data_IF_233483083604
#
_entry.id   IF_233483083604
#
_cell.length_a   1.000
_cell.length_b   1.000
_cell.length_c   1.000
_cell.angle_alpha   90.00
_cell.angle_beta   90.00
_cell.angle_gamma   90.00
#
_symmetry.space_group_name_H-M   'P 1'
#
loop_
_entity.id
_entity.type
_entity.pdbx_description
1 polymer ?
#
# COMPACT_ATOMS: atom_id res chain seq x y z
N UNK A 1 37.19 82.50 -12.85
CA UNK A 1 36.48 82.47 -11.50
C UNK A 1 34.80 82.28 -11.55
N UNK A 2 34.28 81.13 -11.40
CA UNK A 2 32.87 81.10 -11.80
C UNK A 2 32.42 80.75 -10.42
N UNK A 3 31.66 81.37 -9.51
CA UNK A 3 31.63 81.21 -8.23
C UNK A 3 29.65 80.28 -8.84
N UNK A 4 29.93 79.17 -8.05
CA UNK A 4 28.77 78.20 -7.96
C UNK A 4 28.14 78.55 -6.63
N UNK A 5 26.39 78.83 -6.34
CA UNK A 5 26.27 78.98 -5.06
C UNK A 5 25.71 77.50 -4.04
N UNK A 6 26.13 78.54 -2.91
CA UNK A 6 25.57 76.93 -1.89
C UNK A 6 24.38 76.71 -2.14
N UNK A 7 23.27 77.22 -2.82
CA UNK A 7 21.67 76.90 -2.33
C UNK A 7 21.44 75.63 -3.37
N UNK A 8 21.90 74.90 -3.93
CA UNK A 8 21.64 73.98 -4.88
C UNK A 8 21.90 72.49 -3.77
N UNK A 9 22.80 72.28 -2.82
CA UNK A 9 23.12 71.17 -2.09
C UNK A 9 21.89 70.75 -1.70
N UNK A 10 21.14 71.88 -0.11
CA UNK A 10 20.85 70.89 0.89
C UNK A 10 18.95 70.81 -0.17
N UNK A 11 18.44 71.73 -0.86
CA UNK A 11 17.43 70.88 -2.06
C UNK A 11 17.57 70.07 -2.57
N UNK A 12 18.66 69.54 -3.01
CA UNK A 12 18.57 67.62 -4.00
C UNK A 12 18.55 66.69 -2.35
N UNK A 13 19.57 67.39 -1.54
CA UNK A 13 19.32 66.27 -0.23
C UNK A 13 17.78 65.72 0.40
N UNK A 14 16.81 66.95 0.57
CA UNK A 14 15.27 67.22 1.22
C UNK A 14 14.72 66.46 -0.27
N UNK A 15 15.27 66.41 -1.55
CA UNK A 15 13.97 65.68 -2.28
C UNK A 15 14.43 64.60 -2.66
N UNK A 16 15.97 64.49 -2.30
CA UNK A 16 15.91 62.49 -1.96
C UNK A 16 15.55 61.78 -0.80
N UNK A 17 15.02 62.55 0.07
CA UNK A 17 14.92 62.12 1.67
C UNK A 17 13.14 61.90 1.43
N UNK A 18 12.65 62.71 0.68
CA UNK A 18 11.33 62.78 0.18
C UNK A 18 10.87 61.71 -0.49
N UNK A 19 11.52 61.47 -2.00
CA UNK A 19 11.32 60.15 -2.80
C UNK A 19 11.78 59.30 -1.73
N UNK A 20 12.60 58.73 -0.86
CA UNK A 20 12.96 57.86 -0.06
C UNK A 20 11.33 57.90 1.13
N UNK A 21 11.24 58.70 1.41
CA UNK A 21 10.04 58.35 2.42
C UNK A 21 8.36 58.39 2.03
N UNK A 22 8.60 58.64 0.32
CA UNK A 22 7.33 58.10 -0.81
C UNK A 22 7.55 56.72 -0.97
N UNK A 23 8.46 55.86 -1.10
CA UNK A 23 8.68 55.15 -1.38
C UNK A 23 8.64 53.88 -0.44
N UNK A 24 8.95 54.22 1.01
CA UNK A 24 8.91 53.52 2.11
C UNK A 24 7.27 53.33 2.34
N UNK A 25 6.57 54.64 2.11
CA UNK A 25 4.92 54.88 2.30
C UNK A 25 4.67 53.60 1.29
N UNK A 26 4.87 53.86 0.25
CA UNK A 26 4.33 53.09 -0.71
C UNK A 26 4.91 51.08 -0.96
N UNK A 27 5.58 51.11 -0.06
CA UNK A 27 5.98 49.50 0.45
C UNK A 27 5.26 49.38 1.69
N UNK A 28 4.83 50.27 2.56
CA UNK A 28 4.19 50.12 3.62
C UNK A 28 2.45 49.51 2.97
N UNK A 29 2.28 50.60 2.14
CA UNK A 29 1.10 50.48 1.74
C UNK A 29 0.82 48.56 0.97
N UNK A 30 1.86 48.59 0.27
CA UNK A 30 2.13 47.03 -0.37
C UNK A 30 1.75 46.20 0.78
N UNK A 31 2.55 46.26 1.62
CA UNK A 31 2.21 44.78 2.46
C UNK A 31 1.58 44.75 3.67
N UNK A 32 0.92 45.76 3.44
CA UNK A 32 -0.45 45.82 4.28
C UNK A 32 -1.55 44.96 3.59
N UNK A 33 -1.22 45.86 2.12
CA UNK A 33 -2.33 44.70 1.33
C UNK A 33 -2.57 43.53 1.03
N UNK A 34 -1.09 42.95 0.92
CA UNK A 34 -0.46 41.64 1.06
C UNK A 34 -0.89 40.85 2.41
N UNK A 35 -0.79 41.54 3.72
CA UNK A 35 -1.08 40.97 4.69
C UNK A 35 -2.86 40.37 5.20
N UNK A 36 -3.28 41.65 4.71
CA UNK A 36 -4.92 41.73 4.49
C UNK A 36 -5.48 40.26 3.66
N UNK A 37 -4.60 40.49 2.19
CA UNK A 37 -5.21 39.03 1.99
C UNK A 37 -4.48 37.70 2.01
N UNK A 38 -3.20 37.90 2.70
CA UNK A 38 -3.04 36.27 3.40
C UNK A 38 -4.11 36.18 4.53
N UNK A 39 -4.88 37.59 5.47
CA UNK A 39 -5.35 36.96 6.46
C UNK A 39 -7.10 36.54 6.04
N UNK A 40 -7.53 36.90 4.55
CA UNK A 40 -8.39 36.76 3.96
C UNK A 40 -8.42 34.89 3.55
N UNK A 41 -7.17 34.60 3.08
CA UNK A 41 -7.08 33.07 2.88
C UNK A 41 -6.97 31.95 4.12
N UNK A 42 -6.36 32.92 5.16
CA UNK A 42 -6.14 32.15 6.50
C UNK A 42 -7.83 31.50 6.83
N UNK A 43 -8.53 32.94 6.81
CA UNK A 43 -9.88 32.83 7.13
C UNK A 43 -10.52 31.50 6.46
N UNK A 44 -10.30 31.87 5.19
CA UNK A 44 -10.99 30.85 4.13
C UNK A 44 -10.87 29.18 4.57
N UNK A 45 -9.53 29.29 4.83
CA UNK A 45 -8.55 28.07 4.68
C UNK A 45 -9.30 27.30 6.46
N UNK A 46 -9.64 28.38 7.52
CA UNK A 46 -10.13 27.58 8.58
C UNK A 46 -11.29 27.27 8.67
N UNK A 47 -11.66 28.00 7.72
CA UNK A 47 -13.60 27.61 7.50
C UNK A 47 -13.42 25.80 6.91
N UNK A 48 -13.19 25.98 5.70
CA UNK A 48 -12.43 25.07 5.02
C UNK A 48 -12.64 23.56 5.55
N UNK A 49 -11.01 24.08 6.93
CA UNK A 49 -10.83 22.54 7.51
C UNK A 49 -11.74 22.54 8.92
N UNK A 50 -12.70 23.42 8.82
CA UNK A 50 -13.85 23.23 10.07
C UNK A 50 -14.63 22.00 9.75
N UNK A 51 -15.05 22.72 7.94
CA UNK A 51 -16.03 21.56 7.46
C UNK A 51 -16.01 20.37 7.50
N UNK A 52 -14.36 20.35 6.59
CA UNK A 52 -13.67 18.74 6.68
C UNK A 52 -13.55 18.00 8.11
N UNK A 53 -13.52 19.28 9.33
CA UNK A 53 -13.68 18.52 10.22
C UNK A 53 -14.84 17.59 11.15
N UNK A 54 -16.07 18.41 10.74
CA UNK A 54 -17.24 18.28 10.67
C UNK A 54 -17.49 16.80 9.58
N UNK A 55 -17.44 16.97 8.22
CA UNK A 55 -17.62 15.63 7.30
C UNK A 55 -17.08 14.23 8.12
N UNK A 56 -15.73 14.25 9.00
CA UNK A 56 -14.85 13.24 9.22
C UNK A 56 -15.55 12.90 10.51
N UNK A 57 -15.96 13.77 11.15
CA UNK A 57 -16.65 13.12 12.41
C UNK A 57 -18.41 12.62 12.06
N UNK A 58 -18.92 13.23 10.84
CA UNK A 58 -20.10 12.35 10.07
C UNK A 58 -20.21 11.29 9.85
N UNK A 59 -18.65 11.05 9.05
CA UNK A 59 -18.28 9.81 8.53
C UNK A 59 -17.84 8.76 9.57
N UNK A 60 -17.11 8.98 10.89
CA UNK A 60 -16.70 8.37 11.54
C UNK A 60 -17.96 7.69 12.41
N UNK A 61 -19.55 8.42 12.58
CA UNK A 61 -20.64 8.29 13.37
C UNK A 61 -21.18 7.28 12.07
N UNK A 62 -21.21 7.51 10.57
CA UNK A 62 -21.53 6.07 9.65
C UNK A 62 -20.90 5.20 9.62
N UNK A 63 -19.41 4.98 9.90
CA UNK A 63 -18.53 3.39 10.05
C UNK A 63 -18.90 3.27 11.51
N UNK A 64 -19.26 3.86 12.33
CA UNK A 64 -19.70 3.09 13.60
C UNK A 64 -21.01 2.57 13.98
N UNK A 65 -22.18 3.11 13.23
CA UNK A 65 -23.31 2.33 12.88
C UNK A 65 -23.10 1.50 11.47
N UNK A 66 -22.13 1.62 11.05
CA UNK A 66 -21.88 0.27 10.22
C UNK A 66 -21.66 -0.68 10.43
N UNK A 67 -20.22 -0.85 11.52
CA UNK A 67 -19.29 -1.46 12.25
C UNK A 67 -20.56 -2.40 13.49
N UNK A 68 -21.75 -1.60 14.12
CA UNK A 68 -22.61 -1.71 15.05
C UNK A 68 -23.67 -2.80 14.31
N UNK A 69 -23.92 -2.75 13.19
CA UNK A 69 -24.38 -3.81 12.52
C UNK A 69 -24.11 -4.72 11.79
N UNK A 70 -22.87 -5.01 11.47
CA UNK A 70 -21.90 -6.00 11.02
C UNK A 70 -21.85 -7.07 12.67
N UNK A 71 -21.77 -6.51 13.61
CA UNK A 71 -21.51 -7.53 14.65
C UNK A 71 -22.62 -7.58 15.59
N UNK A 72 -23.80 -6.96 15.24
CA UNK A 72 -25.48 -7.28 15.28
C UNK A 72 -25.57 -8.58 14.20
N UNK A 73 -25.01 -8.70 13.18
CA UNK A 73 -25.08 -9.73 12.28
C UNK A 73 -24.69 -10.89 12.51
N UNK A 74 -23.17 -10.76 12.54
CA UNK A 74 -22.05 -11.44 13.42
C UNK A 74 -23.24 -12.52 14.56
N UNK A 75 -23.57 -11.82 15.73
CA UNK A 75 -24.44 -12.17 16.58
C UNK A 75 -25.48 -13.07 16.43
N UNK A 76 -26.08 -12.36 15.49
CA UNK A 76 -27.52 -12.99 14.72
C UNK A 76 -26.45 -14.96 13.99
N UNK A 77 -25.47 -14.44 13.29
CA UNK A 77 -25.00 -16.02 13.16
C UNK A 77 -24.67 -17.04 14.24
N UNK A 78 -23.93 -16.30 15.30
CA UNK A 78 -23.66 -16.96 16.67
C UNK A 78 -24.77 -17.64 17.20
N UNK A 79 -25.55 -16.48 17.38
CA UNK A 79 -26.97 -17.51 18.09
C UNK A 79 -27.84 -18.36 17.11
N UNK A 80 -27.34 -18.08 16.05
CA UNK A 80 -27.98 -19.36 15.13
C UNK A 80 -27.09 -20.86 14.90
N UNK A 81 -25.54 -20.49 14.89
CA UNK A 81 -24.91 -21.56 15.44
C UNK A 81 -24.81 -22.31 16.93
N UNK A 82 -25.51 -21.62 17.81
CA UNK A 82 -25.29 -21.94 19.16
C UNK A 82 -26.75 -22.78 19.56
N UNK A 83 -27.87 -22.82 18.87
CA UNK A 83 -29.09 -23.40 19.03
C UNK A 83 -30.16 -24.07 17.54
N UNK A 84 -29.14 -25.39 17.31
CA UNK A 84 -29.61 -26.01 16.01
C UNK A 84 -30.75 -26.85 15.89
N UNK A 85 -31.66 -26.63 17.56
CA UNK A 85 -32.93 -27.64 17.53
C UNK A 85 -33.99 -27.14 17.68
N UNK A 86 -34.24 -26.11 16.49
CA UNK A 86 -35.86 -26.02 16.28
C UNK A 86 -36.00 -25.67 14.58
N UNK A 87 -35.88 -26.81 14.11
CA UNK A 87 -36.71 -27.03 13.07
C UNK A 87 -37.21 -28.16 12.85
N UNK A 88 -38.48 -28.17 13.59
CA UNK A 88 -39.37 -29.74 13.28
C UNK A 88 -40.50 -28.98 13.15
N UNK A 89 -41.49 -28.73 11.94
CA UNK A 89 -42.77 -28.24 11.69
C UNK A 89 -42.78 -27.33 11.03
N UNK A 90 -43.45 -26.72 10.46
CA UNK A 90 -43.91 -28.12 9.43
C UNK A 90 -44.73 -26.72 7.88
N UNK A 91 -44.57 -28.29 6.70
CA UNK A 91 -44.81 -28.07 5.64
C UNK A 91 -46.69 -27.71 5.52
N UNK A 92 -47.15 -27.28 4.56
CA UNK A 92 -48.43 -27.00 4.35
C UNK A 92 -48.96 -25.44 4.50
N UNK A 93 -49.38 -24.75 3.43
CA UNK A 93 -50.15 -24.32 3.21
C UNK A 93 -49.87 -23.24 1.58
N UNK A 94 -50.11 -24.21 0.42
CA UNK A 94 -50.71 -23.32 -0.55
C UNK A 94 -51.61 -23.42 -0.92
N UNK A 95 -52.76 -22.31 -0.87
CA UNK A 95 -53.64 -21.99 -1.75
C UNK A 95 -54.74 -20.82 -1.50
N UNK A 96 -54.92 -19.68 -2.29
CA UNK A 96 -56.26 -19.18 -2.78
C UNK A 96 -56.42 -17.67 -1.76
N UNK A 97 -57.07 -17.14 -2.76
CA UNK A 97 -57.41 -15.50 -2.80
C UNK A 97 -56.38 -14.41 -3.15
N UNK A 98 -56.54 -14.00 -4.57
CA UNK A 98 -57.46 -13.43 -5.41
C UNK A 98 -58.80 -12.52 -4.58
N UNK A 99 -58.07 -11.64 -5.12
CA UNK A 99 -59.51 -9.33 -5.42
C UNK A 99 -60.57 -9.41 -3.99
N UNK A 100 -59.92 -8.13 -3.48
CA UNK A 100 -60.77 -7.20 -3.23
C UNK A 100 -60.21 -5.77 -3.04
N UNK A 101 -60.37 -4.39 -3.93
CA UNK A 101 -60.89 -3.17 -3.51
C UNK A 101 -59.54 -2.40 -2.52
N UNK A 102 -59.15 -1.25 -3.47
CA UNK A 102 -59.06 -0.01 -3.96
C UNK A 102 -60.32 0.73 -2.76
N UNK A 103 -59.57 2.39 -3.00
CA UNK A 103 -60.14 3.48 -1.85
C UNK A 103 -58.87 3.55 -0.68
N UNK A 104 -57.78 4.65 -0.29
CA UNK A 104 -58.32 6.32 -0.91
C UNK A 104 -56.93 7.02 -0.97
N UNK A 105 -56.92 7.98 -1.72
CA UNK A 105 -55.99 9.07 -1.43
C UNK A 105 -55.88 10.03 -0.59
N UNK A 106 -54.78 10.24 0.11
CA UNK A 106 -54.34 11.70 -0.25
C UNK A 106 -52.66 11.85 0.46
N UNK A 107 -51.75 11.99 -0.83
CA UNK A 107 -50.83 12.90 -0.26
C UNK A 107 -50.52 14.58 -0.89
N UNK A 108 -50.14 14.95 -0.23
CA UNK A 108 -49.86 17.05 -0.74
C UNK A 108 -48.71 16.99 -0.53
N UNK A 109 -48.25 17.20 -1.84
CA UNK A 109 -47.06 17.77 -2.88
C UNK A 109 -45.93 19.02 -1.93
N UNK A 110 -44.56 18.92 -2.02
CA UNK A 110 -44.09 19.95 -2.58
C UNK A 110 -42.44 19.42 -1.68
N UNK A 111 -41.49 19.84 -3.35
CA UNK A 111 -41.53 20.06 -4.37
C UNK A 111 -39.83 19.94 -4.58
N UNK A 112 -39.37 19.31 -5.45
CA UNK A 112 -37.76 19.23 -5.92
C UNK A 112 -36.78 19.76 -5.40
N UNK A 113 -35.50 19.80 -6.06
CA UNK A 113 -35.28 18.23 -7.42
C UNK A 113 -34.03 17.15 -6.71
N UNK A 114 -34.20 16.27 -7.61
CA UNK A 114 -33.30 14.89 -7.65
C UNK A 114 -32.73 14.93 -9.33
N UNK A 115 -31.34 14.87 -9.50
CA UNK A 115 -30.97 15.11 -10.96
C UNK A 115 -31.33 13.51 -11.59
N UNK A 116 -31.51 13.74 -12.94
CA UNK A 116 -32.12 12.65 -13.25
C UNK A 116 -30.70 11.27 -13.70
N UNK A 117 -31.76 10.54 -14.08
CA UNK A 117 -30.81 9.17 -14.26
C UNK A 117 -31.37 8.90 -16.14
N UNK A 118 -30.32 9.74 -16.26
CA UNK A 118 -30.63 9.57 -18.39
C UNK A 118 -28.86 9.66 -19.01
N UNK A 119 -28.07 9.35 -17.93
CA UNK A 119 -26.72 8.88 -18.58
C UNK A 119 -25.90 7.52 -17.70
N UNK A 120 -26.76 6.50 -18.78
CA UNK A 120 -25.78 4.88 -18.46
C UNK A 120 -26.50 4.32 -19.44
N UNK A 121 -27.13 4.78 -20.33
CA UNK A 121 -27.66 3.66 -21.71
C UNK A 121 -26.61 4.44 -22.44
N UNK A 122 -25.75 3.47 -21.93
CA UNK A 122 -24.30 3.50 -23.36
C UNK A 122 -23.21 2.48 -22.41
N UNK A 123 -23.87 1.26 -22.69
CA UNK A 123 -23.25 -0.02 -22.23
C UNK A 123 -22.68 -0.69 -23.88
N UNK A 124 -22.19 0.09 -24.38
CA UNK A 124 -21.54 -0.87 -25.46
C UNK A 124 -21.79 -2.20 -25.44
N UNK A 125 -22.45 -3.07 -26.43
CA UNK A 125 -22.69 -4.41 -26.54
C UNK A 125 -20.99 -4.86 -26.72
N UNK A 126 -20.34 -5.31 -26.21
CA UNK A 126 -18.94 -5.63 -26.01
C UNK A 126 -18.76 -6.55 -27.00
N UNK A 127 -18.34 -7.01 -28.42
CA UNK A 127 -18.40 -8.09 -29.02
C UNK A 127 -17.49 -9.32 -28.77
N UNK A 128 -16.86 -9.95 -28.92
CA UNK A 128 -15.49 -11.02 -28.91
C UNK A 128 -14.29 -10.19 -28.78
N UNK A 129 -13.68 -10.13 -28.40
CA UNK A 129 -12.29 -9.35 -28.44
C UNK A 129 -11.40 -10.46 -28.71
N UNK A 130 -10.20 -10.53 -30.08
CA UNK A 130 -9.37 -10.93 -30.67
C UNK A 130 -7.97 -10.76 -29.74
N UNK A 131 -7.69 -11.78 -28.94
CA UNK A 131 -6.43 -11.46 -28.16
C UNK A 131 -5.40 -10.74 -28.92
N UNK A 132 -4.94 -9.80 -28.11
CA UNK A 132 -3.36 -9.29 -28.69
C UNK A 132 -2.21 -10.04 -28.50
N UNK A 133 -1.16 -10.39 -29.44
CA UNK A 133 -0.13 -11.27 -28.74
C UNK A 133 0.81 -10.86 -28.06
N UNK A 134 1.17 -11.22 -26.93
CA UNK A 134 1.95 -10.86 -25.99
C UNK A 134 3.63 -10.40 -26.85
N UNK A 135 4.37 -9.46 -25.98
CA UNK A 135 5.52 -8.81 -26.36
C UNK A 135 6.85 -10.58 -26.59
N UNK A 136 7.03 -10.63 -27.85
CA UNK A 136 8.02 -11.48 -27.89
C UNK A 136 9.30 -11.33 -27.93
N UNK A 137 10.44 -12.16 -27.70
CA UNK A 137 11.41 -11.81 -26.59
C UNK A 137 12.39 -12.51 -28.07
N UNK A 138 13.69 -11.52 -28.32
CA UNK A 138 14.57 -11.47 -28.97
C UNK A 138 15.46 -12.76 -29.13
N UNK A 139 15.05 -13.61 -29.74
CA UNK A 139 15.94 -14.48 -30.21
C UNK A 139 17.32 -14.72 -31.36
N UNK A 140 18.25 -15.15 -30.88
CA UNK A 140 19.16 -15.78 -31.47
C UNK A 140 19.32 -17.48 -31.46
N UNK A 141 19.68 -18.02 -32.23
CA UNK A 141 19.42 -20.05 -31.71
C UNK A 141 20.32 -20.25 -32.78
N UNK A 142 21.55 -21.52 -32.53
CA UNK A 142 20.77 -22.70 -31.80
C UNK A 142 21.56 -24.02 -30.84
N UNK A 143 21.96 -24.98 -30.96
CA UNK A 143 20.56 -26.02 -31.16
C UNK A 143 20.88 -27.36 -30.19
N UNK A 144 20.27 -27.97 -30.32
CA UNK A 144 19.18 -29.28 -29.49
C UNK A 144 20.17 -31.00 -29.28
N UNK A 145 20.45 -31.33 -28.34
CA UNK A 145 20.32 -32.97 -28.63
C UNK A 145 19.63 -34.04 -28.08
N UNK A 146 19.09 -34.37 -28.17
CA UNK A 146 18.24 -35.87 -27.57
C UNK A 146 19.26 -36.78 -27.24
N UNK A 147 18.17 -37.74 -26.51
CA UNK A 147 18.22 -39.46 -25.88
C UNK A 147 17.74 -39.42 -24.82
N UNK A 148 16.64 -40.45 -24.17
CA UNK A 148 16.48 -42.24 -24.68
C UNK A 148 16.99 -42.74 -23.72
N UNK A 149 16.19 -43.57 -22.87
CA UNK A 149 14.88 -44.29 -22.61
C UNK A 149 15.53 -45.37 -20.99
N UNK A 150 14.09 -45.82 -20.64
CA UNK A 150 13.64 -46.57 -20.50
C UNK A 150 14.20 -47.75 -19.16
N UNK A 151 13.19 -47.70 -17.82
CA UNK A 151 12.93 -48.93 -17.23
C UNK A 151 11.60 -48.95 -16.34
N UNK A 152 10.42 -50.03 -16.00
CA UNK A 152 9.54 -50.28 -15.47
C UNK A 152 9.67 -50.23 -13.92
N UNK A 153 9.15 -50.16 -12.55
CA UNK A 153 8.42 -50.52 -11.49
C UNK A 153 8.39 -51.77 -11.12
N UNK A 154 7.74 -52.72 -9.84
CA UNK A 154 7.34 -51.65 -8.89
C UNK A 154 7.49 -52.39 -7.14
N UNK A 155 6.30 -52.48 -6.32
CA UNK A 155 6.55 -51.93 -5.54
C UNK A 155 6.53 -52.54 -3.99
N UNK A 156 6.89 -51.36 -2.70
CA UNK A 156 5.99 -51.18 -2.02
C UNK A 156 6.67 -50.52 -0.44
N UNK A 157 5.82 -49.82 0.65
CA UNK A 157 5.85 -49.65 1.78
C UNK A 157 5.81 -48.31 1.96
N UNK A 158 4.88 -47.78 2.92
CA UNK A 158 4.99 -46.30 3.20
C UNK A 158 5.35 -46.11 5.05
N UNK A 159 6.52 -45.55 5.25
CA UNK A 159 6.25 -45.44 6.60
C UNK A 159 5.00 -44.30 7.63
N UNK A 160 4.94 -44.50 8.79
CA UNK A 160 4.16 -43.64 9.39
C UNK A 160 4.28 -42.53 9.79
N UNK A 161 3.67 -41.64 9.77
CA UNK A 161 3.60 -39.92 10.48
C UNK A 161 4.15 -39.96 12.14
N UNK A 162 5.72 -38.67 11.78
CA UNK A 162 5.47 -38.41 13.32
C UNK A 162 4.67 -37.77 13.85
N UNK A 163 4.80 -37.60 15.25
CA UNK A 163 4.17 -37.37 16.23
C UNK A 163 4.46 -35.91 16.44
N UNK A 164 2.87 -34.95 16.80
CA UNK A 164 3.34 -33.12 16.87
C UNK A 164 3.59 -32.88 18.18
N UNK A 165 5.23 -31.92 18.41
CA UNK A 165 5.86 -31.31 19.03
C UNK A 165 5.06 -30.67 20.31
N UNK A 166 5.25 -30.96 21.59
CA UNK A 166 4.97 -30.38 23.15
C UNK A 166 5.07 -28.64 22.80
N UNK A 167 4.06 -28.04 24.04
CA UNK A 167 4.05 -26.75 23.79
C UNK A 167 4.94 -26.25 24.95
N UNK A 168 6.37 -25.40 24.67
CA UNK A 168 7.27 -24.90 26.17
C UNK A 168 6.89 -23.69 25.59
N UNK A 169 6.18 -22.71 26.56
CA UNK A 169 6.69 -21.39 26.76
C UNK A 169 7.75 -21.16 27.96
N UNK A 170 8.81 -20.10 27.29
CA UNK A 170 9.41 -19.56 28.34
C UNK A 170 10.63 -18.27 27.58
N UNK A 171 10.33 -17.23 27.21
CA UNK A 171 9.99 -16.42 28.55
C UNK A 171 10.81 -15.00 27.57
N UNK A 172 10.81 -13.50 28.39
CA UNK A 172 10.34 -12.94 29.12
C UNK A 172 10.30 -11.62 28.78
N UNK A 173 9.08 -10.98 28.76
CA UNK A 173 8.61 -9.75 29.08
C UNK A 173 7.56 -9.76 29.93
N UNK A 174 7.43 -9.01 31.11
CA UNK A 174 5.97 -8.87 32.46
C UNK A 174 5.16 -8.06 31.98
N UNK A 175 4.18 -9.28 31.99
CA UNK A 175 2.60 -8.63 31.69
C UNK A 175 2.12 -9.83 31.79
N UNK A 176 1.65 -10.21 33.40
CA UNK A 176 0.55 -11.34 33.67
C UNK A 176 -0.91 -10.52 33.40
N UNK A 177 -1.88 -11.76 32.60
CA UNK A 177 -2.85 -11.60 32.09
C UNK A 177 -3.54 -11.35 33.96
N UNK A 178 -4.44 -10.44 34.00
CA UNK A 178 -5.31 -10.46 35.22
C UNK A 178 -6.74 -10.94 34.93
N UNK A 179 -7.39 -12.30 35.00
CA UNK A 179 -8.18 -12.64 34.70
C UNK A 179 -9.85 -11.97 35.26
N UNK A 180 -9.25 -11.40 36.56
CA UNK A 180 -10.36 -10.46 37.13
C UNK A 180 -10.69 -9.38 36.21
N UNK A 181 -9.81 -8.85 35.69
CA UNK A 181 -9.97 -7.24 34.38
C UNK A 181 -11.35 -8.15 33.67
N UNK A 182 -11.08 -9.19 33.19
CA UNK A 182 -12.07 -9.55 31.76
C UNK A 182 -13.39 -10.03 32.83
N UNK A 183 -13.51 -10.53 33.92
CA UNK A 183 -14.78 -10.27 35.32
C UNK A 183 -15.41 -8.74 35.30
N UNK A 184 -14.64 -8.40 35.80
CA UNK A 184 -14.69 -6.85 35.60
C UNK A 184 -15.30 -6.30 34.85
N UNK A 185 -15.20 -6.25 34.02
CA UNK A 185 -15.74 -5.84 32.32
C UNK A 185 -16.80 -6.76 32.08
N UNK A 186 -17.44 -8.02 32.50
CA UNK A 186 -18.61 -9.01 32.28
C UNK A 186 -19.23 -8.08 33.26
N UNK A 187 -18.71 -7.97 34.32
CA UNK A 187 -19.88 -7.39 35.45
C UNK A 187 -20.22 -6.19 35.32
N UNK A 188 -19.14 -5.20 34.98
CA UNK A 188 -19.86 -3.54 34.14
C UNK A 188 -20.51 -3.55 33.49
N UNK A 189 -20.56 -4.50 32.38
CA UNK A 189 -21.16 -4.81 30.95
C UNK A 189 -22.95 -5.44 31.13
N UNK A 190 -22.77 -6.29 32.58
CA UNK A 190 -24.32 -7.10 32.49
C UNK A 190 -25.01 -6.73 33.27
N UNK A 191 -25.28 -5.56 33.89
CA UNK A 191 -25.89 -4.28 34.70
C UNK A 191 -26.88 -3.57 33.48
N UNK A 192 -27.55 -4.02 33.25
CA UNK A 192 -29.15 -3.31 32.16
C UNK A 192 -29.60 -4.44 31.72
N UNK A 193 -30.21 -5.58 32.13
CA UNK A 193 -31.09 -6.43 32.18
C UNK A 193 -32.30 -6.64 33.01
N UNK A 194 -32.64 -5.91 34.38
CA UNK A 194 -33.49 -6.35 35.40
C UNK A 194 -33.94 -5.21 35.62
N UNK A 195 -34.92 -4.70 35.22
CA UNK A 195 -35.93 -4.72 35.56
C UNK A 195 -37.43 -5.06 34.26
N UNK A 196 -39.03 -4.95 34.53
CA UNK A 196 -39.97 -4.98 34.16
C UNK A 196 -40.29 -6.28 33.20
N UNK A 197 -41.12 -7.21 33.95
CA UNK A 197 -41.87 -7.92 33.42
C UNK A 197 -43.57 -7.12 33.89
N UNK A 198 -44.18 -6.61 32.19
CA UNK A 198 -45.63 -7.13 32.19
C UNK A 198 -45.88 -6.69 30.50
N UNK A 199 -47.13 -7.87 30.36
CA UNK A 199 -47.79 -7.20 29.63
C UNK A 199 -48.01 -7.59 27.44
N UNK A 200 -48.79 -8.76 28.06
CA UNK A 200 -48.97 -9.92 26.57
C UNK A 200 -49.76 -8.82 25.67
N UNK A 201 -49.24 -9.61 24.33
CA UNK A 201 -50.10 -8.95 23.04
C UNK A 201 -49.17 -9.23 21.87
N UNK A 202 -50.56 -10.49 21.54
CA UNK A 202 -50.12 -11.41 19.59
C UNK A 202 -49.36 -10.64 19.20
N UNK A 203 -48.71 -10.59 18.12
CA UNK A 203 -48.45 -10.15 17.23
C UNK A 203 -47.40 -10.84 16.31
N UNK A 204 -48.09 -11.66 15.17
CA UNK A 204 -47.27 -12.25 13.64
C UNK A 204 -46.33 -11.48 13.16
N UNK A 205 -44.70 -12.08 13.52
CA UNK A 205 -43.89 -11.41 12.87
C UNK A 205 -44.04 -11.30 11.67
N UNK A 206 -44.77 -10.10 10.43
CA UNK A 206 -44.61 -9.76 9.21
C UNK A 206 -42.80 -9.51 9.00
N UNK A 207 -42.26 -10.47 8.20
CA UNK A 207 -41.20 -10.22 7.81
C UNK A 207 -40.67 -9.18 7.22
N UNK A 208 -39.95 -7.82 7.29
CA UNK A 208 -39.95 -6.90 7.28
C UNK A 208 -38.59 -6.95 6.16
N UNK A 209 -38.94 -7.29 5.06
CA UNK A 209 -38.18 -7.05 3.23
C UNK A 209 -37.24 -5.71 3.76
N UNK A 210 -36.04 -5.36 4.21
CA UNK A 210 -35.94 -4.21 4.56
C UNK A 210 -34.96 -3.90 2.97
N UNK A 211 -35.74 -2.82 2.53
CA UNK A 211 -35.62 -2.04 0.92
C UNK A 211 -34.20 -2.30 0.80
N UNK A 212 -33.37 -2.65 1.25
CA UNK A 212 -31.81 -2.69 0.98
C UNK A 212 -31.36 -4.38 0.43
N UNK A 213 -32.78 -5.03 1.05
CA UNK A 213 -32.04 -6.94 0.51
C UNK A 213 -32.70 -6.78 -0.93
N UNK A 214 -33.60 -6.16 -1.37
CA UNK A 214 -33.85 -6.67 -3.12
C UNK A 214 -32.76 -5.92 -3.71
N UNK A 215 -32.30 -4.94 -3.59
CA UNK A 215 -31.00 -4.11 -4.03
C UNK A 215 -29.73 -5.05 -4.16
N UNK A 216 -29.52 -5.31 -3.10
CA UNK A 216 -28.42 -6.26 -2.74
C UNK A 216 -28.46 -7.78 -2.90
N UNK A 217 -29.52 -8.28 -3.27
CA UNK A 217 -29.66 -9.49 -4.13
C UNK A 217 -29.81 -9.58 -5.53
N UNK A 218 -30.42 -8.56 -6.40
CA UNK A 218 -30.55 -7.76 -7.56
C UNK A 218 -28.51 -7.68 -8.11
N UNK A 219 -28.37 -6.67 -7.30
CA UNK A 219 -26.80 -6.28 -7.54
C UNK A 219 -25.75 -7.85 -7.33
N UNK A 220 -26.22 -8.32 -6.17
CA UNK A 220 -25.45 -10.50 -6.53
C UNK A 220 -25.68 -11.04 -7.51
N UNK A 221 -26.92 -11.10 -7.56
CA UNK A 221 -27.50 -11.66 -8.63
C UNK A 221 -27.27 -11.33 -10.57
N UNK A 222 -26.77 -9.55 -10.62
CA UNK A 222 -25.72 -9.00 -11.80
C UNK A 222 -24.89 -9.09 -12.01
N UNK A 223 -24.03 -9.45 -11.03
CA UNK A 223 -22.31 -9.49 -10.81
C UNK A 223 -22.34 -11.06 -10.91
N UNK A 224 -23.12 -12.09 -10.84
CA UNK A 224 -22.86 -13.33 -10.63
C UNK A 224 -23.46 -13.48 -12.50
N UNK A 225 -24.25 -12.93 -12.66
CA UNK A 225 -24.89 -13.03 -14.24
C UNK A 225 -23.29 -12.68 -14.99
N UNK A 226 -22.87 -11.43 -14.75
CA UNK A 226 -22.01 -11.02 -15.81
C UNK A 226 -20.61 -11.80 -14.92
N UNK A 227 -20.40 -12.43 -14.61
CA UNK A 227 -19.09 -13.48 -14.56
C UNK A 227 -19.13 -14.41 -15.38
N UNK A 228 -20.76 -15.53 -15.16
CA UNK A 228 -21.58 -16.42 -16.18
C UNK A 228 -21.03 -16.05 -17.33
N UNK A 229 -21.46 -15.09 -17.95
CA UNK A 229 -21.50 -14.44 -19.12
C UNK A 229 -20.00 -14.00 -20.14
N UNK A 230 -19.29 -13.57 -18.79
CA UNK A 230 -17.87 -13.34 -19.49
C UNK A 230 -16.77 -14.69 -19.38
N UNK A 231 -17.31 -16.17 -18.39
CA UNK A 231 -17.07 -17.33 -18.64
C UNK A 231 -17.23 -18.03 -19.62
N UNK A 232 -18.67 -17.69 -20.08
CA UNK A 232 -18.92 -18.64 -21.15
C UNK A 232 -18.59 -17.55 -22.90
N UNK A 233 -18.84 -16.27 -22.60
CA UNK A 233 -18.07 -15.39 -24.09
C UNK A 233 -16.74 -15.32 -24.36
N UNK A 234 -16.07 -15.55 -23.33
CA UNK A 234 -14.08 -15.34 -23.41
C UNK A 234 -13.31 -16.49 -23.08
N UNK A 235 -14.00 -17.39 -23.34
CA UNK A 235 -13.47 -18.91 -22.93
C UNK A 235 -12.45 -19.15 -24.00
N UNK A 236 -12.87 -18.56 -25.43
CA UNK A 236 -11.66 -18.69 -26.06
C UNK A 236 -10.22 -17.98 -26.15
N UNK A 237 -10.85 -16.69 -25.81
CA UNK A 237 -9.93 -15.77 -24.95
C UNK A 237 -9.11 -16.47 -23.88
N UNK A 238 -9.60 -16.77 -22.89
CA UNK A 238 -8.95 -17.26 -21.69
C UNK A 238 -7.86 -18.87 -21.82
N UNK A 239 -8.38 -19.39 -22.86
CA UNK A 239 -7.99 -20.80 -23.67
C UNK A 239 -7.02 -20.04 -23.93
N UNK A 240 -6.57 -19.04 -25.17
CA UNK A 240 -5.62 -18.62 -25.58
C UNK A 240 -4.25 -18.22 -24.68
N UNK A 241 -4.93 -17.22 -23.39
CA UNK A 241 -4.19 -17.01 -21.81
C UNK A 241 -3.64 -18.04 -21.52
N UNK A 242 -4.08 -19.27 -21.57
CA UNK A 242 -3.58 -20.42 -20.40
C UNK A 242 -2.26 -20.54 -21.41
N UNK A 243 -2.71 -20.69 -22.87
CA UNK A 243 -1.67 -21.76 -23.70
C UNK A 243 -0.51 -20.30 -23.63
N UNK A 244 -0.65 -19.08 -23.72
CA UNK A 244 0.52 -18.41 -23.55
C UNK A 244 1.36 -17.87 -22.03
N UNK A 245 0.25 -18.20 -21.25
CA UNK A 245 1.31 -18.71 -19.77
C UNK A 245 1.82 -19.57 -19.64
N UNK A 246 1.14 -21.19 -19.61
CA UNK A 246 1.83 -22.04 -19.54
C UNK A 246 3.46 -22.50 -20.55
N UNK A 247 3.33 -21.80 -21.89
CA UNK A 247 4.38 -21.48 -22.70
C UNK A 247 5.48 -20.79 -22.87
N UNK A 248 5.23 -19.93 -21.64
CA UNK A 248 6.04 -19.10 -21.58
C UNK A 248 7.16 -19.29 -20.66
N UNK A 249 8.07 -18.93 -21.53
CA UNK A 249 9.96 -19.08 -20.93
C UNK A 249 10.84 -17.74 -21.11
N UNK A 250 11.49 -16.70 -20.06
CA UNK A 250 11.61 -15.96 -19.95
C UNK A 250 13.35 -15.88 -19.86
N UNK A 251 14.34 -15.36 -20.75
CA UNK A 251 15.61 -15.51 -20.54
C UNK A 251 16.22 -13.84 -19.35
N UNK A 252 15.12 -13.13 -19.60
CA UNK A 252 15.61 -11.69 -18.81
C UNK A 252 13.95 -11.37 -17.70
N UNK A 253 14.61 -10.48 -16.55
CA UNK A 253 13.31 -10.57 -15.98
C UNK A 253 12.76 -9.74 -16.68
N UNK A 254 12.95 -8.59 -17.52
CA UNK A 254 12.34 -6.98 -18.23
C UNK A 254 11.33 -7.60 -19.00
N UNK A 255 11.64 -9.22 -19.70
CA UNK A 255 10.06 -9.40 -20.44
C UNK A 255 9.01 -10.07 -19.40
N UNK A 256 9.74 -10.50 -18.31
CA UNK A 256 8.26 -11.14 -17.52
C UNK A 256 7.90 -10.14 -16.65
N UNK A 257 8.31 -8.68 -16.71
CA UNK A 257 7.77 -7.34 -16.31
C UNK A 257 6.85 -7.15 -17.68
N UNK A 258 6.92 -6.98 -19.19
CA UNK A 258 6.40 -6.94 -20.08
C UNK A 258 4.90 -7.48 -20.00
N UNK A 259 5.74 -8.80 -20.36
CA UNK A 259 4.55 -9.95 -20.34
C UNK A 259 2.96 -10.05 -18.77
N UNK A 260 3.89 -9.83 -17.59
CA UNK A 260 2.84 -9.32 -16.92
C UNK A 260 2.25 -7.87 -16.88
N UNK A 261 2.42 -7.06 -17.19
CA UNK A 261 2.02 -6.33 -17.76
C UNK A 261 0.76 -6.42 -18.99
N UNK A 262 0.98 -7.09 -19.95
CA UNK A 262 0.19 -7.35 -20.93
C UNK A 262 -0.50 -8.10 -20.16
N UNK A 263 -0.50 -9.46 -19.45
CA UNK A 263 -1.65 -10.38 -19.21
C UNK A 263 -2.40 -9.80 -18.12
N UNK A 264 -2.04 -8.93 -17.01
CA UNK A 264 -2.91 -8.20 -16.34
C UNK A 264 -4.13 -6.73 -17.31
N UNK A 265 -2.96 -6.82 -18.20
CA UNK A 265 -3.76 -5.35 -19.26
C UNK A 265 -5.47 -6.16 -19.86
N UNK A 266 -4.90 -7.35 -20.24
CA UNK A 266 -6.01 -8.30 -21.05
C UNK A 266 -6.67 -8.96 -20.10
N UNK A 267 -6.54 -9.60 -19.05
CA UNK A 267 -7.15 -9.69 -18.15
C UNK A 267 -8.11 -8.48 -16.88
N UNK A 268 -7.54 -7.79 -16.88
CA UNK A 268 -8.44 -6.22 -17.08
C UNK A 268 -10.01 -6.08 -17.66
N UNK A 269 -9.89 -6.76 -18.89
CA UNK A 269 -10.74 -6.59 -19.51
C UNK A 269 -12.19 -7.80 -19.16
N UNK A 270 -11.80 -8.29 -18.20
CA UNK A 270 -13.01 -9.27 -17.07
C UNK A 270 -13.87 -8.28 -15.85
N UNK A 271 -14.81 -8.90 -15.65
CA UNK A 271 -15.61 -8.37 -14.67
C UNK A 271 -14.98 -8.57 -13.56
N UNK A 272 -14.60 -10.21 -12.88
CA UNK A 272 -13.85 -10.19 -11.83
C UNK A 272 -12.81 -11.41 -11.92
N UNK A 273 -11.39 -11.19 -12.55
CA UNK A 273 -10.58 -12.15 -12.76
C UNK A 273 -10.51 -13.36 -12.21
N UNK A 274 -10.17 -13.17 -10.61
CA UNK A 274 -10.27 -14.65 -9.72
C UNK A 274 -11.64 -15.32 -9.91
N UNK A 275 -12.85 -15.05 -10.07
CA UNK A 275 -13.63 -15.31 -9.58
C UNK A 275 -14.11 -16.11 -11.68
N UNK A 276 -13.68 -15.36 -12.66
CA UNK A 276 -13.85 -15.91 -13.82
C UNK A 276 -13.07 -16.90 -13.91
N UNK A 277 -11.55 -16.56 -13.40
CA UNK A 277 -10.10 -17.47 -13.80
C UNK A 277 -11.14 -18.86 -12.62
N UNK A 278 -11.43 -19.24 -12.00
CA UNK A 278 -12.29 -20.02 -11.20
C UNK A 278 -12.72 -20.80 -11.72
N UNK A 279 -14.01 -20.60 -12.84
CA UNK A 279 -14.11 -21.65 -14.02
C UNK A 279 -13.29 -22.33 -15.11
N UNK A 280 -12.09 -22.01 -15.13
CA UNK A 280 -10.96 -22.86 -16.02
C UNK A 280 -9.80 -23.63 -15.02
N UNK A 281 -10.51 -24.95 -15.09
CA UNK A 281 -9.20 -25.70 -14.33
C UNK A 281 -8.19 -25.76 -14.80
N UNK A 282 -7.52 -25.58 -16.44
CA UNK A 282 -6.91 -25.65 -16.70
C UNK A 282 -5.90 -24.23 -16.46
N UNK A 283 -6.04 -23.12 -15.75
CA UNK A 283 -5.95 -22.02 -15.65
C UNK A 283 -4.44 -22.07 -14.81
N UNK A 284 -3.19 -21.87 -15.26
CA UNK A 284 -1.41 -21.97 -14.47
C UNK A 284 -1.49 -21.25 -13.12
N UNK A 285 -2.52 -21.19 -12.58
CA UNK A 285 -2.56 -20.00 -11.31
C UNK A 285 -0.93 -20.26 -10.36
N UNK A 286 -0.33 -20.86 -10.53
CA UNK A 286 0.71 -21.23 -9.63
C UNK A 286 1.47 -20.68 -10.68
N UNK A 287 2.15 -20.46 -12.08
CA UNK A 287 3.00 -19.47 -12.55
C UNK A 287 2.81 -18.25 -13.11
N UNK A 288 1.13 -17.86 -13.32
CA UNK A 288 0.71 -16.72 -13.38
C UNK A 288 1.04 -16.11 -12.07
N UNK A 289 0.59 -16.52 -10.77
CA UNK A 289 0.98 -15.70 -9.47
C UNK A 289 2.38 -15.90 -9.52
N UNK A 290 3.65 -17.18 -9.59
CA UNK A 290 5.00 -16.58 -9.81
C UNK A 290 5.71 -15.43 -10.90
N UNK A 291 5.11 -15.40 -11.94
CA UNK A 291 5.38 -14.63 -13.01
C UNK A 291 5.26 -12.84 -12.21
N UNK A 292 4.00 -12.89 -11.56
CA UNK A 292 3.46 -12.03 -10.68
C UNK A 292 4.25 -11.05 -9.45
N UNK A 293 4.82 -12.20 -8.57
CA UNK A 293 5.65 -12.03 -7.69
C UNK A 293 6.86 -11.88 -8.26
N UNK A 294 7.45 -12.06 -9.11
CA UNK A 294 8.89 -12.17 -9.59
C UNK A 294 8.78 -10.78 -10.28
N UNK A 295 7.93 -10.38 -11.35
CA UNK A 295 7.92 -9.09 -11.81
C UNK A 295 7.70 -7.63 -10.63
N UNK A 296 7.00 -8.18 -9.41
CA UNK A 296 6.69 -7.27 -8.37
C UNK A 296 7.97 -7.06 -7.53
N UNK A 297 8.40 -8.59 -7.19
CA UNK A 297 9.64 -8.20 -6.13
C UNK A 297 10.98 -7.33 -7.25
N UNK A 298 11.23 -7.36 -8.61
CA UNK A 298 12.24 -7.23 -8.92
C UNK A 298 11.64 -5.51 -9.25
N UNK A 299 10.83 -5.35 -9.40
CA UNK A 299 10.45 -3.82 -9.80
C UNK A 299 10.60 -3.30 -8.57
N UNK A 300 10.27 -3.44 -7.38
CA UNK A 300 10.03 -3.08 -5.64
C UNK A 300 11.44 -2.88 -4.89
N UNK A 301 12.67 -3.91 -5.34
CA UNK A 301 14.04 -3.50 -5.12
C UNK A 301 14.88 -2.80 -5.93
N UNK A 302 14.64 -2.39 -7.19
CA UNK A 302 15.01 -1.99 -8.63
C UNK A 302 14.58 -0.01 -8.26
N UNK A 303 13.77 0.14 -7.91
CA UNK A 303 13.01 1.59 -7.39
C UNK A 303 13.65 1.69 -6.39
N UNK A 304 13.67 0.41 -5.20
CA UNK A 304 14.47 1.16 -4.22
C UNK A 304 15.97 1.26 -4.18
N UNK A 305 16.84 0.71 -5.51
CA UNK A 305 18.17 0.42 -5.50
C UNK A 305 18.18 2.11 -6.11
N UNK A 306 17.03 1.98 -7.29
CA UNK A 306 17.39 3.56 -7.84
C UNK A 306 17.16 4.43 -6.66
N UNK A 307 16.49 4.89 -5.78
CA UNK A 307 16.17 5.48 -4.39
C UNK A 307 17.03 5.80 -4.18
N UNK A 308 17.92 4.92 -3.83
CA UNK A 308 19.50 5.02 -2.83
C UNK A 308 20.30 5.47 -3.84
N UNK A 309 20.46 4.68 -5.03
CA UNK A 309 21.49 4.85 -6.03
C UNK A 309 21.24 6.70 -6.55
N UNK A 310 20.12 7.54 -6.88
CA UNK A 310 19.68 8.59 -6.88
C UNK A 310 20.21 9.47 -6.31
N UNK A 311 20.41 9.15 -4.62
CA UNK A 311 20.57 9.86 -3.35
C UNK A 311 21.62 10.99 -3.69
N UNK A 312 21.18 12.43 -3.19
CA UNK A 312 22.18 13.48 -3.25
C UNK A 312 21.50 14.33 -1.66
N UNK A 313 22.58 14.67 -0.89
CA UNK A 313 22.43 15.31 0.44
C UNK A 313 22.36 16.65 -0.35
N UNK A 314 21.61 17.16 0.33
CA UNK A 314 21.53 18.77 0.11
C UNK A 314 21.89 19.99 1.61
N UNK A 315 22.59 20.63 1.18
CA UNK A 315 23.56 21.18 1.90
C UNK A 315 23.14 21.92 3.11
N UNK A 316 21.73 22.51 2.54
CA UNK A 316 20.87 23.22 3.11
C UNK A 316 19.99 23.12 4.19
N UNK A 317 19.94 21.69 4.22
CA UNK A 317 19.05 20.78 5.14
C UNK A 317 19.72 20.26 6.40
N UNK A 318 19.51 20.72 7.67
CA UNK A 318 19.47 20.34 9.14
C UNK A 318 20.18 18.95 8.97
N UNK A 319 21.36 19.09 9.81
CA UNK A 319 21.87 17.72 9.78
C UNK A 319 21.41 16.64 10.62
N UNK A 320 20.90 16.87 11.33
CA UNK A 320 19.83 15.77 11.61
C UNK A 320 18.85 15.04 10.74
N UNK A 321 18.42 15.90 10.13
CA UNK A 321 17.50 15.45 9.20
C UNK A 321 17.93 14.99 8.16
N UNK A 322 18.85 15.70 7.85
CA UNK A 322 19.32 14.76 6.23
C UNK A 322 20.41 13.51 6.78
N UNK A 323 20.99 13.00 8.02
CA UNK A 323 21.22 11.82 8.96
C UNK A 323 20.31 10.44 8.65
N UNK A 324 19.46 11.38 9.20
CA UNK A 324 17.68 10.72 9.45
C UNK A 324 17.16 9.35 8.18
N UNK A 325 17.01 10.66 7.18
CA UNK A 325 16.41 10.09 5.77
C UNK A 325 17.94 9.27 5.53
N UNK A 326 19.02 9.68 5.83
CA UNK A 326 20.05 8.43 5.08
C UNK A 326 20.11 7.01 6.01
N UNK A 327 19.71 7.35 7.40
CA UNK A 327 19.63 6.25 8.05
C UNK A 327 18.20 5.59 7.82
N UNK A 328 16.97 6.28 7.58
CA UNK A 328 15.78 5.21 7.16
C UNK A 328 15.77 4.82 5.67
N UNK A 329 16.95 4.90 4.45
CA UNK A 329 16.91 4.24 3.26
C UNK A 329 17.86 3.29 3.54
N UNK A 330 19.29 3.31 4.51
CA UNK A 330 19.54 1.83 4.75
C UNK A 330 19.05 0.96 5.59
N UNK A 331 18.39 1.23 6.55
CA UNK A 331 17.19 0.54 7.66
C UNK A 331 16.21 -0.48 6.48
N UNK A 332 15.89 0.57 5.19
CA UNK A 332 15.27 -0.10 4.24
C UNK A 332 15.21 -0.82 2.98
N UNK A 333 16.81 -0.74 2.81
CA UNK A 333 17.73 -1.50 2.19
C UNK A 333 17.87 -3.16 2.88
N UNK A 334 18.21 -2.55 4.41
CA UNK A 334 18.63 -3.98 4.97
C UNK A 334 17.27 -4.72 5.44
N UNK A 335 16.40 -4.49 5.29
CA UNK A 335 14.91 -4.82 5.47
C UNK A 335 14.50 -5.86 4.24
N UNK A 336 14.79 -5.01 3.46
CA UNK A 336 13.85 -5.69 1.94
C UNK A 336 15.52 -6.86 1.62
N UNK A 337 16.53 -6.42 1.68
CA UNK A 337 17.29 -7.81 1.19
C UNK A 337 17.30 -8.80 2.35
N UNK A 338 17.19 -8.59 3.91
CA UNK A 338 17.33 -10.19 5.05
C UNK A 338 15.84 -10.66 4.41
N UNK A 339 14.99 -9.97 4.43
CA UNK A 339 13.48 -10.27 4.09
C UNK A 339 13.72 -11.45 2.77
N UNK A 340 14.65 -11.08 1.60
CA UNK A 340 14.42 -11.10 -0.05
C UNK A 340 15.38 -12.84 0.54
N UNK A 341 16.69 -12.43 1.15
CA UNK A 341 17.33 -13.50 2.04
C UNK A 341 16.89 -15.01 2.37
N UNK A 342 16.25 -14.44 3.03
CA UNK A 342 15.71 -15.59 4.04
C UNK A 342 14.65 -16.30 3.16
N UNK A 343 14.02 -15.69 2.30
CA UNK A 343 13.24 -16.86 1.59
C UNK A 343 13.89 -17.05 -0.37
N UNK A 344 14.96 -16.46 -0.53
CA UNK A 344 15.55 -17.15 -1.73
C UNK A 344 15.49 -18.36 -2.30
N UNK A 345 16.20 -18.93 -1.51
CA UNK A 345 16.23 -20.53 -1.82
C UNK A 345 14.84 -21.25 -2.22
N UNK A 346 13.77 -20.60 -2.25
CA UNK A 346 12.43 -21.10 -2.16
C UNK A 346 11.87 -20.95 -2.96
N UNK A 347 11.94 -19.49 -3.42
CA UNK A 347 11.71 -18.41 -5.05
C UNK A 347 12.77 -19.02 -5.86
N UNK A 348 14.00 -19.33 -5.87
CA UNK A 348 14.84 -19.72 -7.08
C UNK A 348 14.05 -20.90 -7.61
N UNK A 349 13.38 -21.78 -6.41
CA UNK A 349 13.14 -22.84 -6.95
C UNK A 349 12.06 -22.99 -7.64
N UNK A 350 11.10 -22.22 -6.88
CA UNK A 350 9.91 -22.23 -7.56
C UNK A 350 9.85 -21.40 -9.32
N UNK A 351 10.69 -20.53 -9.22
CA UNK A 351 10.97 -19.47 -10.69
C UNK A 351 11.77 -20.52 -11.50
N UNK A 352 12.78 -21.55 -11.23
CA UNK A 352 13.13 -22.10 -11.94
C UNK A 352 12.07 -23.43 -12.78
N UNK A 353 11.42 -24.01 -11.66
CA UNK A 353 10.35 -25.01 -11.87
C UNK A 353 9.42 -24.39 -13.18
N UNK A 354 9.22 -22.73 -13.27
CA UNK A 354 8.38 -22.13 -14.00
C UNK A 354 9.31 -21.68 -15.07
N UNK A 355 10.72 -21.57 -15.05
CA UNK A 355 11.28 -21.30 -15.86
C UNK A 355 11.20 -19.22 -16.30
N UNK A 356 11.30 -19.27 -15.01
CA UNK A 356 11.17 -17.32 -14.84
C UNK A 356 13.13 -17.61 -14.24
N UNK A 357 13.41 -16.13 -14.69
CA UNK A 357 14.93 -15.72 -14.62
C UNK A 357 14.98 -15.45 -13.25
N UNK A 358 15.83 -16.03 -12.69
CA UNK A 358 16.16 -15.81 -11.30
C UNK A 358 17.56 -15.25 -10.44
N UNK A 359 18.42 -15.23 -11.66
CA UNK A 359 19.97 -14.97 -11.51
C UNK A 359 20.16 -13.43 -10.71
N UNK A 360 18.87 -12.63 -10.93
CA UNK A 360 19.27 -11.22 -10.48
C UNK A 360 18.70 -11.35 -8.66
N UNK A 361 18.44 -12.43 -8.18
CA UNK A 361 18.35 -12.91 -6.77
C UNK A 361 19.64 -13.38 -6.13
N UNK A 362 20.78 -13.49 -6.85
CA UNK A 362 22.22 -13.58 -6.62
C UNK A 362 22.99 -12.79 -6.21
N UNK A 363 23.74 -12.81 -5.20
CA UNK A 363 24.50 -11.86 -4.82
C UNK A 363 25.80 -11.39 -5.91
N UNK A 364 25.59 -11.75 -6.76
CA UNK A 364 26.12 -11.65 -8.48
C UNK A 364 25.10 -10.33 -8.76
N UNK A 365 23.95 -10.18 -8.56
CA UNK A 365 22.93 -9.69 -9.51
C UNK A 365 22.38 -8.43 -8.41
N UNK A 366 21.06 -8.29 -8.69
CA UNK A 366 20.52 -6.86 -7.87
C UNK A 366 20.67 -6.86 -6.55
N UNK A 367 20.67 -8.00 -5.83
CA UNK A 367 20.99 -8.39 -4.08
C UNK A 367 22.49 -7.63 -4.07
N UNK A 368 23.63 -7.90 -5.06
CA UNK A 368 24.88 -7.51 -4.67
C UNK A 368 24.68 -5.74 -5.24
N UNK A 369 24.29 -5.64 -6.44
CA UNK A 369 23.96 -3.96 -6.56
C UNK A 369 23.24 -3.51 -5.39
N UNK A 370 21.99 -3.72 -4.85
CA UNK A 370 21.35 -2.60 -3.53
C UNK A 370 22.58 -2.85 -2.59
N UNK A 371 23.53 -4.07 -2.22
CA UNK A 371 24.50 -4.04 -1.04
C UNK A 371 25.64 -2.95 -1.49
N UNK A 372 25.98 -3.15 -2.83
CA UNK A 372 27.23 -1.59 -2.74
C UNK A 372 25.93 -0.23 -3.01
N UNK A 373 25.17 -0.21 -3.44
CA UNK A 373 24.46 1.48 -3.22
C UNK A 373 24.38 1.89 -1.87
N UNK A 374 24.38 0.90 -1.09
CA UNK A 374 24.68 1.45 0.40
C UNK A 374 25.89 2.02 0.43
N UNK A 375 26.92 1.54 0.16
CA UNK A 375 28.42 2.29 0.41
C UNK A 375 28.33 3.92 -0.46
N UNK A 376 27.57 4.13 -1.50
CA UNK A 376 27.16 5.18 -1.82
C UNK A 376 26.33 6.32 -1.22
N UNK A 377 25.50 5.34 0.06
CA UNK A 377 24.92 6.32 0.78
C UNK A 377 25.79 6.42 1.94
N UNK A 378 26.92 5.97 2.35
CA UNK A 378 27.79 5.47 3.41
C UNK A 378 28.76 6.30 3.05
N UNK A 379 29.38 6.60 1.87
CA UNK A 379 30.26 7.87 1.23
C UNK A 379 29.79 9.21 1.94
N UNK A 380 28.05 9.61 0.97
CA UNK A 380 27.39 10.83 1.41
C UNK A 380 26.83 10.95 2.78
N UNK A 381 27.05 9.98 3.66
CA UNK A 381 27.05 10.22 5.20
C UNK A 381 27.97 10.83 5.73
N UNK A 382 29.53 10.23 5.90
CA UNK A 382 30.47 10.25 6.57
C UNK A 382 31.40 11.33 6.11
N UNK A 383 30.90 12.11 4.76
CA UNK A 383 31.12 13.22 4.13
C UNK A 383 30.32 14.54 4.93
N UNK A 384 29.00 13.74 4.77
CA UNK A 384 28.33 15.05 5.78
C UNK A 384 28.84 15.18 6.97
N UNK A 385 28.85 14.31 7.35
CA UNK A 385 29.50 14.36 9.33
C UNK A 385 31.18 15.10 9.45
N UNK A 386 32.18 14.47 8.19
CA UNK A 386 33.20 15.17 8.42
C UNK A 386 33.20 16.80 8.07
N UNK A 387 32.29 17.07 7.34
CA UNK A 387 32.07 18.47 6.98
C UNK A 387 31.75 19.42 8.26
N UNK A 388 30.59 18.74 8.82
CA UNK A 388 29.92 19.57 10.44
C UNK A 388 31.09 19.24 11.17
N UNK A 389 32.02 18.38 11.52
CA UNK A 389 33.50 18.46 12.35
C UNK A 389 33.82 19.24 12.28
N UNK A 390 34.66 19.68 10.86
CA UNK A 390 35.44 21.12 10.63
C UNK A 390 34.68 22.37 10.86
N UNK A 391 33.22 22.27 10.74
CA UNK A 391 32.51 23.78 10.58
C UNK A 391 32.49 23.66 12.43
N UNK A 392 32.54 23.29 13.08
CA UNK A 392 32.30 23.33 14.32
C UNK A 392 32.89 22.98 15.64
N UNK A 393 34.09 23.56 15.89
CA UNK A 393 35.15 22.69 16.57
C UNK A 393 34.67 23.12 18.44
N UNK A 394 33.46 23.44 18.60
CA UNK A 394 32.93 23.12 20.16
C UNK A 394 31.64 22.81 20.05
N UNK A 395 31.44 21.76 20.89
CA UNK A 395 30.13 21.16 20.93
C UNK A 395 29.49 20.11 20.44
N UNK A 396 29.79 18.51 20.88
CA UNK A 396 29.18 17.55 20.26
C UNK A 396 29.95 16.47 19.61
N UNK A 397 30.86 16.81 18.95
CA UNK A 397 31.86 16.07 18.02
C UNK A 397 31.94 14.75 18.27
N UNK A 398 32.18 13.93 19.41
CA UNK A 398 32.38 12.90 19.99
C UNK A 398 31.32 11.92 19.39
N UNK A 399 29.63 12.79 19.47
CA UNK A 399 28.67 11.85 19.27
C UNK A 399 28.72 11.36 17.82
N UNK A 400 29.35 12.54 16.72
CA UNK A 400 28.41 12.67 15.32
C UNK A 400 29.58 11.56 15.14
N UNK A 401 31.14 12.12 15.74
CA UNK A 401 31.74 10.77 15.30
C UNK A 401 31.49 9.47 15.60
N UNK A 402 31.00 9.48 16.90
CA UNK A 402 30.56 7.73 17.00
C UNK A 402 29.42 6.97 16.35
N UNK A 403 28.43 8.34 15.92
CA UNK A 403 27.60 8.23 15.03
C UNK A 403 27.83 8.34 13.30
N UNK A 404 29.03 8.49 13.11
CA UNK A 404 29.62 7.80 11.92
C UNK A 404 30.09 6.55 11.59
N UNK A 405 31.14 6.70 12.73
CA UNK A 405 31.49 5.28 12.94
C UNK A 405 30.88 3.84 13.11
N UNK A 406 29.64 4.16 13.92
CA UNK A 406 28.11 3.44 13.88
C UNK A 406 27.60 2.57 12.68
N UNK A 407 27.26 4.08 12.30
CA UNK A 407 26.69 3.84 10.39
C UNK A 407 27.94 3.38 8.94
N UNK A 408 29.15 3.59 8.99
CA UNK A 408 30.81 2.63 8.60
C UNK A 408 30.11 0.98 8.92
N UNK A 409 30.53 1.30 10.10
CA UNK A 409 30.33 -0.25 10.54
C UNK A 409 29.45 -1.03 9.97
N UNK A 410 28.20 -0.37 10.87
CA UNK A 410 26.95 -1.37 10.28
C UNK A 410 26.41 -1.47 8.01
N UNK A 411 27.27 -0.55 7.52
CA UNK A 411 27.07 -0.62 6.34
C UNK A 411 27.83 -1.58 5.90
N UNK A 412 29.24 -1.59 6.56
CA UNK A 412 30.37 -2.29 5.82
C UNK A 412 30.08 -3.67 6.13
N UNK A 413 29.27 -4.13 7.75
CA UNK A 413 28.75 -5.43 7.89
C UNK A 413 27.96 -5.95 6.82
N UNK A 414 26.81 -5.07 6.30
CA UNK A 414 26.01 -4.98 5.16
C UNK A 414 26.46 -4.98 3.78
N UNK A 415 27.49 -4.59 3.33
CA UNK A 415 27.59 -4.38 2.22
C UNK A 415 29.05 -5.98 1.97
N UNK A 416 29.89 -6.30 3.26
CA UNK A 416 30.57 -7.24 3.17
C UNK A 416 32.00 -6.25 3.46
N UNK A 417 32.16 -5.42 2.90
CA UNK A 417 33.29 -4.51 2.55
C UNK A 417 32.84 -3.03 2.33
N UNK A 418 34.07 -2.39 2.19
CA UNK A 418 33.94 -0.69 1.31
C UNK A 418 34.70 -0.73 0.21
N UNK A 419 34.39 0.69 -0.23
CA UNK A 419 34.85 0.73 -2.14
C UNK A 419 36.05 1.48 -1.48
N UNK A 420 37.12 1.96 -2.66
CA UNK A 420 37.93 2.71 -2.66
C UNK A 420 37.60 4.33 -1.90
N UNK A 421 36.57 4.64 -2.35
CA UNK A 421 35.70 5.78 -2.02
C UNK A 421 35.41 5.77 -0.88
N UNK A 422 34.74 4.83 -0.43
CA UNK A 422 34.03 4.51 0.84
C UNK A 422 35.17 5.06 1.85
N UNK A 423 36.17 4.27 1.74
CA UNK A 423 37.57 3.98 2.72
C UNK A 423 38.13 5.58 2.98
N UNK A 424 38.51 6.11 2.14
CA UNK A 424 38.92 7.06 1.79
C UNK A 424 38.07 8.23 2.62
N UNK A 425 36.43 8.36 2.47
CA UNK A 425 35.62 8.84 3.25
C UNK A 425 35.79 8.54 4.57
N UNK A 426 36.06 7.24 4.91
CA UNK A 426 36.16 7.33 6.56
C UNK A 426 37.25 7.28 6.77
N UNK A 427 38.93 7.02 6.03
CA UNK A 427 39.96 7.69 6.64
C UNK A 427 40.19 9.20 7.14
N UNK A 428 39.18 10.05 6.37
CA UNK A 428 39.04 11.68 6.45
C UNK A 428 38.48 11.78 7.96
N UNK A 429 37.36 11.06 8.24
CA UNK A 429 36.43 11.19 9.98
C UNK A 429 37.65 10.80 10.58
N UNK A 430 38.00 9.66 10.33
CA UNK A 430 39.71 8.62 11.28
C UNK A 430 40.62 9.89 11.78
N UNK A 431 40.51 10.65 10.63
CA UNK A 431 41.85 11.96 10.47
C UNK A 431 40.92 12.83 12.11
N UNK A 432 39.99 13.36 11.61
CA UNK A 432 39.57 14.39 12.37
C UNK A 432 39.18 14.21 13.70
N UNK A 433 38.84 12.75 14.08
CA UNK A 433 38.82 11.79 15.41
C UNK A 433 39.42 12.18 16.15
N UNK A 434 41.12 11.46 15.17
CA UNK A 434 42.02 11.63 15.85
C UNK A 434 43.14 12.92 15.95
N UNK A 435 42.49 13.76 15.74
CA UNK A 435 42.70 15.18 15.76
C UNK A 435 42.62 16.18 17.03
N UNK A 436 41.00 15.74 17.24
CA UNK A 436 40.44 16.04 18.69
C UNK A 436 41.28 14.89 20.08
N UNK A 437 41.34 14.10 19.84
CA UNK A 437 41.67 13.50 20.84
C UNK A 437 43.07 13.44 21.77
N UNK A 438 43.96 14.40 20.35
CA UNK A 438 45.38 14.97 20.87
C UNK A 438 45.63 16.39 21.02
N UNK A 439 44.87 17.02 21.61
CA UNK A 439 44.27 18.24 22.60
C UNK A 439 43.62 17.77 24.15
#
# INVERSE_FOLDING_TARGET
MRFQSPVIAPMKAEQERKMRKEEDESLIIYLKKEVEAALLRTDSLEKENQDLRQEVVRLKAQICSLKAHDNERKSMLWKKLQNPFDSSKTEVFLQKQSDFVKVSERNVEHSSPRPSIQELASIKEKHAKVPNPPPRPTSVAPPSLKEANDNKLPPTSAPPPPPPPPNMCAGSKAVRRVPEVVEFYRLLTRRDAHMENRTNSAAIPVVAFTPNMIGEIENRSSYLSAIKSDVEKQKEFINFLIKEVESSAFKDISDVKAFVKWLDDELSSLVDERAVLKHFPQWPERKADALREAAFNYRDLTNLESEVSSFQDNPKDLLTLALGRMQALQDRLERSIDNMERTRESMIKRYRDFQIPWEWLLNTGLIGQMKLSSLRLAKVYLKRITKELQLNECSGEDNLLLQGARFAYRVHQFAGGFDAETIRAFQELKKIGMGSLKQ
#
